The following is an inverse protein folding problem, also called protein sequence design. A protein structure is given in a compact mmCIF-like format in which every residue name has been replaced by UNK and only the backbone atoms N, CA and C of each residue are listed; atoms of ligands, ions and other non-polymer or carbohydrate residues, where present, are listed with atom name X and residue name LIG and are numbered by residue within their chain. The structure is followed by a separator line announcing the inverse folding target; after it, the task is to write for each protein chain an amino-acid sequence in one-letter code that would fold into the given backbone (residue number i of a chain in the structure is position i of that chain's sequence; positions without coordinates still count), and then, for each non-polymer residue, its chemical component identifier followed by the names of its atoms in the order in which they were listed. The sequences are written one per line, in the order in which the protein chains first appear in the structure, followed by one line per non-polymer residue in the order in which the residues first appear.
data_IF_601667372613
#
_entry.id   IF_601667372613
#
_cell.length_a   1.000
_cell.length_b   1.000
_cell.length_c   1.000
_cell.angle_alpha   90.00
_cell.angle_beta   90.00
_cell.angle_gamma   90.00
#
_symmetry.space_group_name_H-M   'P 1'
#
loop_
_entity.id
_entity.type
_entity.pdbx_description
1 polymer ?
#
# COMPACT_ATOMS: atom_id res chain seq x y z
N UNK A 1 6.15 -21.44 18.71
CA UNK A 1 5.54 -21.89 17.74
C UNK A 1 6.48 -21.45 16.66
N UNK A 2 6.53 -22.43 15.71
CA UNK A 2 7.13 -22.28 14.24
C UNK A 2 6.35 -21.71 13.60
N UNK A 3 6.80 -20.36 13.36
CA UNK A 3 5.74 -19.77 12.18
C UNK A 3 6.01 -20.38 10.85
N UNK A 4 5.15 -20.97 10.23
CA UNK A 4 5.31 -21.42 8.89
C UNK A 4 5.65 -20.63 7.77
N UNK A 5 6.97 -21.25 6.80
CA UNK A 5 6.90 -20.44 5.61
C UNK A 5 6.12 -20.66 4.44
N UNK A 6 6.19 -19.05 3.95
CA UNK A 6 5.79 -19.58 2.49
C UNK A 6 6.06 -20.24 1.72
N UNK A 7 5.73 -21.08 1.03
CA UNK A 7 6.09 -22.43 -0.08
C UNK A 7 5.99 -21.78 -1.38
N UNK A 8 4.97 -20.94 -1.93
CA UNK A 8 4.37 -20.77 -2.81
C UNK A 8 4.22 -19.19 -3.27
N UNK A 9 4.81 -19.16 -4.57
CA UNK A 9 5.11 -17.74 -5.15
C UNK A 9 3.18 -17.70 -5.21
N UNK A 10 2.67 -16.29 -5.29
CA UNK A 10 1.70 -15.80 -5.26
C UNK A 10 1.48 -14.22 -6.14
N UNK A 11 0.73 -14.46 -7.17
CA UNK A 11 0.16 -13.00 -7.97
C UNK A 11 -1.07 -12.94 -7.07
N UNK A 12 -1.52 -11.53 -7.16
CA UNK A 12 -3.21 -11.10 -6.54
C UNK A 12 -3.06 -9.38 -7.77
N UNK A 13 -4.64 -9.15 -7.67
CA UNK A 13 -5.23 -8.17 -8.08
C UNK A 13 -6.00 -7.77 -6.98
N UNK A 14 -5.56 -6.36 -6.74
CA UNK A 14 -6.49 -5.63 -5.73
C UNK A 14 -6.54 -4.62 -6.20
N UNK A 15 -8.48 -4.39 -6.59
CA UNK A 15 -8.92 -3.35 -7.29
C UNK A 15 -9.95 -2.86 -5.28
N UNK A 16 -9.90 -1.62 -5.60
CA UNK A 16 -10.18 -0.43 -4.66
C UNK A 16 -10.93 0.68 -5.34
N UNK A 17 -11.98 1.53 -4.99
CA UNK A 17 -12.28 2.71 -5.21
C UNK A 17 -12.28 3.56 -4.32
N UNK A 18 -12.24 5.01 -4.79
CA UNK A 18 -12.75 6.28 -3.99
C UNK A 18 -13.93 7.01 -4.34
N UNK A 19 -14.50 7.31 -3.58
CA UNK A 19 -15.74 8.30 -4.22
C UNK A 19 -15.39 9.71 -3.47
N UNK A 20 -15.99 10.27 -4.14
CA UNK A 20 -15.68 12.23 -3.48
C UNK A 20 -14.22 12.36 -2.77
N UNK A 21 -13.36 11.88 -2.68
CA UNK A 21 -12.12 12.32 -2.40
C UNK A 21 -10.61 11.90 -3.19
N UNK A 22 -9.79 12.27 -2.55
CA UNK A 22 -8.30 12.12 -3.19
C UNK A 22 -7.13 10.66 -2.60
N UNK A 23 -7.67 9.88 -3.67
CA UNK A 23 -6.40 8.28 -2.98
C UNK A 23 -5.17 9.16 -3.48
N UNK A 24 -4.32 9.50 -3.80
CA UNK A 24 -3.17 9.74 -3.37
C UNK A 24 -2.47 11.42 -4.17
N UNK A 25 -2.34 12.36 -3.72
CA UNK A 25 -2.01 13.59 -3.99
C UNK A 25 -0.40 13.55 -4.56
N UNK A 26 -0.36 14.09 -5.63
CA UNK A 26 0.81 14.46 -6.30
C UNK A 26 1.42 15.66 -5.33
N UNK A 27 2.76 15.64 -4.73
CA UNK A 27 3.32 16.82 -4.38
C UNK A 27 3.93 17.77 -5.43
N UNK A 28 4.03 17.26 -6.63
CA UNK A 28 4.52 18.62 -7.35
C UNK A 28 3.48 18.74 -8.53
N UNK A 29 2.13 18.74 -8.52
CA UNK A 29 1.00 18.95 -8.74
C UNK A 29 0.10 19.39 -7.41
N UNK A 30 0.64 20.43 -6.45
CA UNK A 30 0.16 20.68 -5.51
C UNK A 30 -1.51 19.99 -4.37
N UNK A 31 -0.77 19.05 -4.55
CA UNK A 31 -1.68 17.81 -3.98
C UNK A 31 -2.49 17.02 -4.78
N UNK A 32 -3.10 17.94 -6.15
CA UNK A 32 -4.15 17.14 -6.84
C UNK A 32 -4.24 15.74 -7.06
N UNK A 33 -5.00 14.84 -7.46
CA UNK A 33 -5.07 13.88 -7.57
C UNK A 33 -4.16 13.23 -8.68
N UNK A 34 -3.35 11.98 -8.58
CA UNK A 34 -2.03 11.78 -9.35
C UNK A 34 -3.22 11.21 -10.83
N UNK A 35 -2.67 12.00 -12.19
CA UNK A 35 -2.77 11.50 -13.19
C UNK A 35 -1.85 11.00 -14.20
N UNK A 36 -2.06 9.77 -15.11
CA UNK A 36 -1.14 9.83 -16.16
C UNK A 36 -1.48 10.29 -17.20
N UNK A 37 -0.44 11.29 -17.99
CA UNK A 37 -0.58 12.48 -18.81
C UNK A 37 -0.77 11.97 -20.10
N UNK A 38 -0.88 11.09 -20.33
CA UNK A 38 -1.13 10.30 -21.88
C UNK A 38 -2.49 9.98 -21.64
N UNK A 39 -2.87 9.05 -20.79
CA UNK A 39 -3.87 8.39 -20.76
C UNK A 39 -5.39 8.59 -19.75
N UNK A 40 -4.99 10.50 -19.00
CA UNK A 40 -5.91 10.62 -17.91
C UNK A 40 -6.65 9.94 -17.29
N UNK A 41 -5.88 8.41 -17.18
CA UNK A 41 -6.54 7.60 -15.59
C UNK A 41 -5.32 7.89 -14.59
N UNK A 42 -6.14 8.09 -13.42
CA UNK A 42 -5.73 8.30 -12.39
C UNK A 42 -4.71 7.24 -11.76
N UNK A 43 -3.66 7.68 -11.07
CA UNK A 43 -2.59 6.66 -10.39
C UNK A 43 -2.88 6.55 -8.85
N UNK A 44 -2.30 5.59 -8.16
CA UNK A 44 -1.99 6.05 -6.56
C UNK A 44 -0.54 4.73 -6.49
N UNK A 45 0.22 5.24 -6.00
CA UNK A 45 1.24 4.92 -6.36
C UNK A 45 1.84 3.72 -5.10
N UNK A 46 2.15 2.53 -5.41
CA UNK A 46 2.88 1.51 -4.83
C UNK A 46 3.16 1.97 -3.50
N UNK A 47 4.04 2.80 -2.90
CA UNK A 47 4.63 3.67 -1.52
C UNK A 47 3.09 4.12 -1.06
N UNK A 48 2.17 4.51 -1.48
CA UNK A 48 0.84 5.40 -0.90
C UNK A 48 0.09 3.84 -0.42
N UNK A 49 0.10 3.04 -0.82
CA UNK A 49 -0.76 1.57 -0.20
C UNK A 49 -0.03 0.74 0.72
N UNK A 50 1.31 0.58 0.51
CA UNK A 50 2.29 0.32 1.40
C UNK A 50 2.27 1.12 2.44
N UNK A 51 1.93 2.16 2.38
CA UNK A 51 1.68 3.08 3.88
C UNK A 51 0.67 2.79 4.19
N UNK A 52 -0.81 2.95 4.04
CA UNK A 52 -2.05 2.30 4.55
C UNK A 52 -1.99 0.94 4.67
N UNK A 53 -1.13 -0.09 4.77
CA UNK A 53 -0.51 -0.96 5.04
C UNK A 53 -0.02 -1.14 6.21
N UNK A 54 0.83 -0.12 6.26
CA UNK A 54 2.10 -0.29 7.53
C UNK A 54 0.52 1.00 8.44
N UNK A 55 0.20 1.61 8.39
CA UNK A 55 -0.71 2.28 9.22
C UNK A 55 -1.68 1.39 9.79
N UNK A 56 -2.03 0.60 9.03
CA UNK A 56 -3.53 -0.64 9.42
C UNK A 56 -2.57 -1.56 10.33
N UNK A 57 -1.37 -2.06 10.06
CA UNK A 57 -0.64 -3.20 10.96
C UNK A 57 -0.03 -2.34 12.09
N UNK A 58 0.34 -1.23 12.41
CA UNK A 58 0.44 -0.05 13.04
C UNK A 58 -0.84 -0.42 14.37
N UNK A 59 -1.61 0.51 14.14
CA UNK A 59 -3.26 -0.01 14.69
C UNK A 59 -3.52 -1.83 15.22
N UNK A 60 -3.56 -2.43 14.39
CA UNK A 60 -3.69 -3.76 14.41
C UNK A 60 -2.86 -4.57 15.65
N UNK A 61 -1.80 -4.59 15.63
CA UNK A 61 -0.62 -5.05 16.66
C UNK A 61 0.07 -4.36 17.53
N UNK A 62 -0.31 -2.74 17.63
CA UNK A 62 -0.24 -2.01 18.32
C UNK A 62 1.69 -1.82 18.77
N UNK A 63 2.02 -1.69 17.54
CA UNK A 63 3.25 -1.87 17.50
C UNK A 63 4.38 -3.02 18.53
N UNK A 64 3.73 -4.25 18.68
CA UNK A 64 3.80 -4.86 20.08
C UNK A 64 5.02 -5.79 18.74
N UNK A 65 5.98 -6.56 19.47
CA UNK A 65 7.30 -7.03 19.48
C UNK A 65 7.25 -8.15 18.20
N UNK A 66 8.20 -8.28 17.19
CA UNK A 66 8.03 -8.23 15.64
C UNK A 66 7.19 -7.57 14.88
N UNK A 67 6.48 -6.78 15.25
CA UNK A 67 4.99 -6.27 14.30
C UNK A 67 5.72 -4.47 14.28
N UNK A 68 6.94 -3.81 14.93
CA UNK A 68 6.67 -2.52 14.90
C UNK A 68 7.41 -2.26 13.00
N UNK A 69 6.99 -0.89 13.48
CA UNK A 69 7.27 -0.40 11.92
C UNK A 69 8.22 0.63 11.71
N UNK A 70 9.06 0.36 10.50
CA UNK A 70 10.44 1.23 10.25
C UNK A 70 10.08 2.49 9.78
N UNK A 71 9.84 2.12 8.97
CA UNK A 71 9.21 3.78 7.97
C UNK A 71 7.69 4.17 8.59
N UNK A 72 8.18 5.13 10.07
CA UNK A 72 6.68 5.75 9.95
C UNK A 72 7.26 6.91 10.27
N UNK A 73 5.74 8.00 10.80
CA UNK A 73 6.01 9.71 11.01
C UNK A 73 6.94 9.33 12.13
N UNK A 74 7.58 10.65 12.40
CA UNK A 74 8.67 11.18 13.26
C UNK A 74 9.84 9.81 13.58
N UNK A 75 9.73 8.88 12.72
CA UNK A 75 10.92 8.41 12.60
C UNK A 75 12.29 8.39 12.72
N UNK A 76 13.72 8.62 13.29
CA UNK A 76 14.73 8.70 13.12
C UNK A 76 15.52 7.43 12.73
N UNK A 77 15.75 7.32 11.11
CA UNK A 77 15.74 5.76 10.65
C UNK A 77 17.13 4.92 11.57
N UNK A 78 18.08 6.04 11.64
CA UNK A 78 19.90 5.80 12.41
C UNK A 78 19.50 5.07 13.82
N UNK A 79 18.69 6.19 14.27
CA UNK A 79 18.13 5.52 16.01
C UNK A 79 17.92 4.25 15.98
N UNK A 80 17.18 3.96 14.77
CA UNK A 80 16.46 2.46 14.46
C UNK A 80 17.30 1.49 14.68
N UNK A 81 18.37 1.53 13.49
CA UNK A 81 19.79 1.22 12.68
C UNK A 81 20.39 0.70 14.05
N UNK A 82 20.80 1.98 14.96
CA UNK A 82 21.76 1.81 16.63
C UNK A 82 21.30 0.86 17.59
N UNK A 83 19.71 1.07 17.68
CA UNK A 83 19.20 0.10 18.35
C UNK A 83 19.75 -1.35 18.21
N UNK A 84 19.45 -1.92 16.88
CA UNK A 84 20.12 -3.40 16.27
C UNK A 84 21.37 -3.54 16.76
N UNK A 85 22.11 -2.63 16.68
CA UNK A 85 23.63 -2.80 17.11
C UNK A 85 23.82 -2.87 18.49
N UNK A 86 22.72 -2.41 19.04
CA UNK A 86 22.78 -2.15 20.71
C UNK A 86 22.41 -3.96 21.59
N UNK A 87 22.01 -4.47 20.39
CA UNK A 87 21.26 -5.85 20.80
C UNK A 87 22.59 -7.36 21.25
N UNK A 88 22.41 -7.99 22.13
CA UNK A 88 23.41 -8.44 22.85
C UNK A 88 24.01 -9.99 21.62
N UNK A 89 23.07 -10.26 20.66
CA UNK A 89 23.59 -11.38 19.13
C UNK A 89 24.32 -10.49 18.15
N UNK A 90 24.16 -9.01 17.72
CA UNK A 90 24.24 -8.19 17.08
C UNK A 90 26.09 -8.08 17.39
N UNK A 91 26.36 -7.21 18.58
CA UNK A 91 27.31 -7.59 19.00
C UNK A 91 28.80 -8.14 19.18
N UNK A 92 28.11 -9.74 19.47
CA UNK A 92 28.66 -10.99 19.64
C UNK A 92 28.72 -11.53 17.79
N UNK A 93 28.17 -11.25 17.28
CA UNK A 93 28.70 -11.32 16.01
C UNK A 93 29.54 -12.03 15.52
N UNK A 94 30.14 -12.17 14.17
CA UNK A 94 31.18 -12.36 13.40
C UNK A 94 31.15 -10.99 12.12
N UNK A 95 29.94 -11.26 11.73
CA UNK A 95 29.25 -10.59 10.62
C UNK A 95 28.19 -9.78 11.12
N UNK A 96 28.74 -8.08 11.95
CA UNK A 96 27.34 -7.80 12.55
C UNK A 96 25.94 -7.19 11.85
N UNK A 97 26.55 -6.97 10.23
CA UNK A 97 25.48 -5.79 9.28
C UNK A 97 24.91 -7.12 9.00
N UNK A 98 25.06 -8.25 8.84
CA UNK A 98 24.15 -9.59 8.95
C UNK A 98 23.46 -9.85 9.77
N UNK A 99 24.14 -9.71 11.36
CA UNK A 99 23.25 -10.34 12.33
C UNK A 99 22.26 -8.78 12.36
N UNK A 100 22.51 -7.52 12.53
CA UNK A 100 22.00 -6.62 12.41
C UNK A 100 20.71 -6.63 11.33
N UNK A 101 21.12 -6.99 9.92
CA UNK A 101 20.23 -6.93 9.26
C UNK A 101 18.72 -8.41 9.74
N UNK A 102 18.98 -9.16 10.06
CA UNK A 102 18.23 -10.68 10.55
C UNK A 102 17.11 -9.77 12.18
N UNK A 103 18.45 -9.10 12.75
CA UNK A 103 17.39 -8.46 13.80
C UNK A 103 16.44 -7.38 13.40
N UNK A 104 17.10 -6.24 12.20
CA UNK A 104 15.44 -6.02 11.60
C UNK A 104 14.40 -6.42 10.99
N UNK A 105 15.00 -7.60 9.91
CA UNK A 105 13.40 -8.36 9.57
C UNK A 105 12.73 -9.09 10.82
N UNK A 106 13.38 -9.49 12.12
CA UNK A 106 12.50 -9.91 12.83
C UNK A 106 12.01 -9.18 13.85
N UNK A 107 12.64 -8.02 14.12
CA UNK A 107 11.61 -6.63 14.42
C UNK A 107 10.57 -5.76 13.71
N UNK A 108 10.38 -5.85 12.70
CA UNK A 108 9.72 -5.19 11.93
C UNK A 108 9.48 -5.32 10.66
N UNK A 109 8.18 -5.56 10.92
CA UNK A 109 6.59 -6.14 10.02
C UNK A 109 7.20 -5.45 8.64
N UNK A 110 7.43 -4.36 8.32
CA UNK A 110 7.31 -3.59 6.82
C UNK A 110 8.95 -3.75 6.32
N UNK A 111 9.80 -4.09 6.99
CA UNK A 111 10.91 -4.47 6.59
C UNK A 111 11.29 -6.03 5.84
N UNK A 112 10.62 -6.68 6.96
CA UNK A 112 10.22 -8.52 6.70
C UNK A 112 9.42 -8.54 5.72
N UNK A 113 8.59 -7.58 5.32
CA UNK A 113 7.43 -7.61 4.06
C UNK A 113 7.50 -6.87 2.89
N UNK A 114 8.32 -5.55 2.99
CA UNK A 114 8.34 -5.22 1.78
C UNK A 114 10.06 -4.56 1.25
N UNK A 115 11.33 -5.29 2.28
CA UNK A 115 12.18 -4.52 2.31
C UNK A 115 12.49 -3.23 2.50
N UNK A 116 13.98 -2.68 2.56
CA UNK A 116 14.05 -1.42 3.38
C UNK A 116 15.98 -1.58 2.93
N UNK A 117 16.18 -0.21 2.39
CA UNK A 117 17.47 -0.26 2.72
C UNK A 117 17.92 0.34 4.16
N UNK A 118 19.02 0.19 4.77
CA UNK A 118 19.59 0.25 5.85
C UNK A 118 21.04 0.39 5.87
N UNK A 119 21.69 0.69 5.13
CA UNK A 119 22.98 1.53 4.89
C UNK A 119 23.33 2.50 5.06
N UNK A 120 23.04 3.00 5.95
CA UNK A 120 23.43 4.19 6.75
C UNK A 120 23.61 4.44 8.45
N UNK A 121 24.09 5.15 8.84
CA UNK A 121 25.07 5.33 10.12
C UNK A 121 25.96 3.41 10.14
N UNK A 122 25.49 3.15 11.55
CA UNK A 122 26.06 1.93 11.65
C UNK A 122 25.96 0.51 10.39
N UNK A 123 25.03 0.83 9.71
CA UNK A 123 25.04 0.06 8.22
C UNK A 123 24.36 -1.57 8.86
N UNK A 124 22.85 -2.15 8.43
CA UNK A 124 22.46 -2.88 8.84
C UNK A 124 22.13 -3.42 7.38
N UNK A 125 22.71 -3.19 6.01
CA UNK A 125 22.65 -3.50 4.86
C UNK A 125 21.44 -3.41 4.08
N UNK A 126 20.74 -4.31 3.46
CA UNK A 126 19.41 -3.91 2.74
C UNK A 126 18.69 -5.66 2.22
N UNK A 127 17.59 -5.59 2.18
CA UNK A 127 16.39 -6.28 1.75
C UNK A 127 15.67 -5.93 0.97
N UNK A 128 15.78 -6.91 0.18
CA UNK A 128 14.37 -6.84 -0.88
C UNK A 128 13.14 -7.59 0.23
N UNK A 129 12.09 -7.55 0.25
CA UNK A 129 10.80 -8.08 1.17
C UNK A 129 9.78 -8.80 -0.38
N UNK A 130 9.65 -10.18 0.35
CA UNK A 130 8.92 -10.81 -0.84
C UNK A 130 7.57 -9.86 -1.73
N UNK A 131 7.09 -9.08 -0.89
CA UNK A 131 5.56 -8.27 -1.51
C UNK A 131 6.41 -6.85 -2.25
N UNK A 132 6.32 -6.58 -3.79
CA UNK A 132 5.98 -6.10 -4.76
C UNK A 132 4.82 -5.89 -4.73
N UNK A 133 3.93 -4.32 -4.93
CA UNK A 133 3.04 -3.70 -5.70
C UNK A 133 3.09 -2.91 -6.88
N UNK A 134 2.94 -2.80 -7.82
CA UNK A 134 2.32 -2.47 -9.05
C UNK A 134 2.32 -0.75 -8.65
N UNK A 135 2.18 0.42 -9.20
CA UNK A 135 1.31 1.82 -9.13
C UNK A 135 -0.17 1.04 -9.78
N UNK A 136 -1.28 1.42 -9.04
CA UNK A 136 -2.79 1.13 -8.85
C UNK A 136 -2.90 2.39 -9.70
N UNK A 137 -3.50 1.79 -10.71
CA UNK A 137 -4.14 2.53 -11.75
C UNK A 137 -5.83 2.38 -12.11
N UNK A 138 -6.75 3.78 -12.39
CA UNK A 138 -7.65 3.64 -12.62
C UNK A 138 -8.65 2.76 -13.47
N UNK A 139 -9.70 2.28 -13.79
CA UNK A 139 -9.98 1.38 -14.98
C UNK A 139 -10.16 2.05 -16.33
N UNK A 140 -10.93 3.72 -15.66
CA UNK A 140 -11.20 4.92 -16.59
C UNK A 140 -10.37 5.92 -16.58
N UNK A 141 -10.68 6.85 -17.52
CA UNK A 141 -9.71 7.81 -17.31
C UNK A 141 -10.69 8.62 -16.17
N UNK A 142 -9.92 9.80 -15.30
CA UNK A 142 -10.63 10.19 -13.61
C UNK A 142 -10.43 11.43 -14.23
N UNK A 143 -11.87 12.47 -13.96
CA UNK A 143 -11.82 13.61 -13.91
C UNK A 143 -11.53 14.33 -12.40
N UNK A 144 -10.48 15.02 -12.13
CA UNK A 144 -10.63 16.16 -10.53
C UNK A 144 -11.25 17.28 -10.87
N UNK A 145 -11.96 17.12 -9.71
CA UNK A 145 -12.92 18.64 -9.43
C UNK A 145 -12.28 19.38 -7.93
N UNK A 146 -12.16 20.75 -8.24
CA UNK A 146 -11.42 21.46 -7.30
C UNK A 146 -12.63 22.23 -6.45
N UNK A 147 -12.73 22.05 -5.10
CA UNK A 147 -13.90 22.52 -4.53
C UNK A 147 -13.60 23.96 -3.47
N UNK A 148 -13.56 25.23 -3.56
CA UNK A 148 -13.33 26.11 -2.75
C UNK A 148 -13.79 26.20 -1.42
N UNK A 149 -13.23 25.88 -0.31
CA UNK A 149 -13.40 25.92 0.63
C UNK A 149 -13.25 27.23 1.69
N UNK A 150 -13.68 27.55 2.82
CA UNK A 150 -13.53 28.54 3.37
C UNK A 150 -13.63 28.02 4.77
N UNK A 151 -12.58 28.67 5.58
CA UNK A 151 -12.32 28.58 7.19
C UNK A 151 -12.51 30.07 7.61
N UNK A 152 -13.18 29.57 8.14
CA UNK A 152 -13.84 30.98 9.40
C UNK A 152 -13.07 31.38 10.40
N UNK A 153 -11.40 31.42 10.45
CA UNK A 153 -10.51 32.11 11.47
C UNK A 153 -9.41 32.08 10.86
N UNK A 154 -8.52 33.13 11.26
CA UNK A 154 -7.15 33.33 10.31
C UNK A 154 -5.97 32.76 11.04
N UNK A 155 -5.17 32.02 10.90
CA UNK A 155 -3.87 31.39 11.23
C UNK A 155 -3.21 32.31 12.01
N UNK A 156 -2.77 33.83 11.91
CA UNK A 156 -2.19 34.67 12.67
C UNK A 156 -3.02 36.16 12.53
N UNK A 157 -2.71 37.00 14.08
CA UNK A 157 -2.72 38.35 13.61
C UNK A 157 -2.33 39.11 12.24
N UNK A 158 -1.64 38.64 11.94
CA UNK A 158 -1.17 39.24 10.54
C UNK A 158 -2.20 39.20 9.09
N UNK A 159 -2.60 37.98 8.77
CA UNK A 159 -3.68 37.74 8.56
C UNK A 159 -5.17 38.54 8.97
N UNK A 160 -5.78 38.37 10.07
CA UNK A 160 -7.02 39.08 10.93
C UNK A 160 -6.78 40.51 10.38
N UNK A 161 -5.71 41.22 10.47
CA UNK A 161 -5.46 42.45 10.14
C UNK A 161 -5.35 42.86 8.49
N UNK A 162 -5.34 42.08 7.32
CA UNK A 162 -5.15 41.94 6.27
C UNK A 162 -6.60 41.71 5.61
N UNK A 163 -7.40 41.27 6.33
CA UNK A 163 -8.78 40.81 6.28
C UNK A 163 -9.45 41.89 6.46
N UNK A 164 -9.13 42.70 7.25
CA UNK A 164 -10.10 44.06 7.99
C UNK A 164 -11.21 43.67 8.51
N UNK A 165 -11.16 42.72 9.19
CA UNK A 165 -11.90 41.73 10.34
C UNK A 165 -12.94 40.73 9.50
N UNK A 166 -12.78 40.39 8.36
CA UNK A 166 -13.51 39.96 7.32
C UNK A 166 -13.27 37.96 7.52
N UNK A 167 -11.81 38.00 8.07
CA UNK A 167 -11.64 36.58 9.04
C UNK A 167 -11.80 35.13 8.10
N UNK A 168 -11.50 35.22 7.02
CA UNK A 168 -12.14 34.53 5.84
C UNK A 168 -10.77 33.96 5.39
N UNK A 169 -10.03 32.61 5.29
CA UNK A 169 -9.08 32.23 4.45
C UNK A 169 -9.97 31.19 3.63
N UNK A 170 -9.61 31.09 2.26
CA UNK A 170 -10.00 30.32 1.36
C UNK A 170 -9.21 29.27 0.92
N UNK A 171 -9.54 27.81 0.82
CA UNK A 171 -8.52 26.71 0.81
C UNK A 171 -9.55 26.10 -0.22
N UNK A 172 -8.62 25.13 -0.83
CA UNK A 172 -9.33 24.17 -1.85
C UNK A 172 -9.32 22.92 -1.50
N UNK A 173 -10.04 21.78 -1.97
CA UNK A 173 -9.94 20.26 -1.99
C UNK A 173 -9.93 19.72 -3.44
N UNK A 174 -9.37 19.18 -3.85
CA UNK A 174 -9.03 18.15 -5.07
C UNK A 174 -9.72 17.37 -5.12
N UNK A 175 -10.93 16.74 -5.61
CA UNK A 175 -11.58 15.13 -5.62
C UNK A 175 -11.47 14.86 -6.41
N UNK A 176 -11.47 13.54 -6.86
CA UNK A 176 -11.90 12.20 -7.95
C UNK A 176 -13.54 11.92 -7.36
N UNK A 177 -14.44 12.63 -8.51
CA UNK A 177 -16.34 11.89 -8.17
C UNK A 177 -16.14 10.85 -7.73
N UNK A 178 -15.19 9.81 -8.77
CA UNK A 178 -15.13 8.86 -8.31
C UNK A 178 -14.14 7.85 -9.38
N UNK A 179 -13.74 6.63 -8.74
CA UNK A 179 -12.37 6.06 -9.74
C UNK A 179 -12.24 4.68 -8.99
N UNK A 180 -12.26 3.59 -9.77
CA UNK A 180 -12.09 2.25 -9.58
C UNK A 180 -10.91 1.62 -9.75
N UNK A 181 -9.52 1.58 -9.40
CA UNK A 181 -8.31 1.69 -9.41
C UNK A 181 -7.79 0.16 -8.85
N UNK A 182 -7.14 -0.51 -10.02
CA UNK A 182 -6.65 -1.81 -10.20
C UNK A 182 -4.87 -1.88 -9.82
N UNK A 183 -4.66 -2.54 -8.94
CA UNK A 183 -2.94 -2.88 -8.15
C UNK A 183 -2.73 -4.23 -8.11
N UNK A 184 -1.15 -4.48 -8.77
CA UNK A 184 -1.18 -6.03 -9.05
C UNK A 184 0.20 -5.71 -8.04
N UNK A 185 -0.06 -7.37 -7.84
CA UNK A 185 0.77 -7.63 -6.30
C UNK A 185 1.43 -9.14 -6.61
N UNK A 186 2.81 -9.21 -6.05
CA UNK A 186 3.74 -10.11 -6.57
C UNK A 186 4.52 -10.65 -5.29
N UNK A 187 4.25 -11.87 -4.60
CA UNK A 187 4.69 -12.63 -3.26
C UNK A 187 5.97 -13.54 -3.87
N UNK A 188 7.11 -13.37 -3.66
CA UNK A 188 8.06 -14.03 -4.11
C UNK A 188 8.49 -15.12 -2.15
N UNK A 189 8.33 -16.46 -2.43
CA UNK A 189 8.31 -17.59 -1.53
C UNK A 189 10.07 -17.34 -1.21
N UNK A 190 10.83 -16.96 -2.24
CA UNK A 190 12.54 -17.39 -1.91
C UNK A 190 12.94 -15.89 -1.25
N UNK A 191 12.37 -14.65 -1.53
CA UNK A 191 12.71 -13.60 -0.92
C UNK A 191 11.44 -14.04 0.57
N UNK A 192 10.56 -14.41 1.09
CA UNK A 192 10.02 -14.65 1.88
C UNK A 192 11.40 -15.30 3.00
N UNK A 193 11.88 -16.90 2.59
CA UNK A 193 12.48 -16.96 3.27
C UNK A 193 13.77 -16.24 3.80
N UNK A 194 14.05 -15.40 2.82
CA UNK A 194 15.59 -14.34 2.89
C UNK A 194 14.81 -13.83 4.53
N UNK A 195 13.79 -13.39 4.26
CA UNK A 195 13.10 -12.33 5.78
C UNK A 195 12.66 -12.77 6.84
N UNK A 196 12.59 -14.29 6.40
CA UNK A 196 11.63 -14.75 7.69
C UNK A 196 9.83 -14.65 7.75
N UNK A 197 9.46 -13.74 6.77
CA UNK A 197 8.20 -13.49 6.07
C UNK A 197 7.67 -14.53 6.03
N UNK A 198 5.94 -14.81 6.88
CA UNK A 198 5.72 -16.39 7.49
C UNK A 198 4.01 -16.19 6.88
N UNK A 199 3.65 -17.36 7.14
CA UNK A 199 2.23 -17.12 6.66
C UNK A 199 1.26 -16.33 7.69
N UNK A 200 1.81 -16.43 9.04
CA UNK A 200 0.89 -14.79 9.83
C UNK A 200 1.04 -13.53 9.13
N UNK A 201 2.57 -13.78 9.00
CA UNK A 201 2.62 -11.79 8.06
C UNK A 201 1.41 -11.71 7.32
N UNK A 202 1.94 -13.19 6.31
CA UNK A 202 1.28 -12.95 5.05
C UNK A 202 -0.57 -13.00 5.33
N UNK A 203 -1.06 -13.55 6.16
CA UNK A 203 -2.67 -13.20 6.74
C UNK A 203 -2.89 -11.96 7.51
N UNK A 204 -1.85 -11.40 7.96
CA UNK A 204 -2.12 -10.08 8.26
C UNK A 204 -2.00 -8.95 7.28
N UNK A 205 -1.14 -9.47 6.23
CA UNK A 205 -0.84 -8.53 5.11
C UNK A 205 -2.23 -8.47 4.38
N UNK A 206 -2.91 -9.74 4.12
CA UNK A 206 -4.71 -9.46 3.46
C UNK A 206 -5.53 -9.06 4.63
N UNK A 207 -5.85 -9.00 5.96
CA UNK A 207 -6.17 -8.33 6.50
C UNK A 207 -5.98 -6.76 6.60
N UNK A 208 -4.85 -6.52 6.29
CA UNK A 208 -4.45 -5.03 6.26
C UNK A 208 -5.30 -4.53 4.73
N UNK A 209 -5.00 -5.52 3.86
CA UNK A 209 -5.60 -4.97 2.37
C UNK A 209 -7.20 -4.55 2.58
N UNK A 210 -7.98 -5.62 3.33
CA UNK A 210 -9.14 -5.62 3.03
C UNK A 210 -9.50 -4.43 3.97
N UNK A 211 -9.11 -3.95 5.11
CA UNK A 211 -9.56 -2.71 6.18
C UNK A 211 -8.56 -1.86 5.96
N UNK A 212 -7.76 -1.47 5.27
CA UNK A 212 -6.66 -0.23 5.52
C UNK A 212 -7.31 1.16 5.37
N UNK A 213 -8.73 1.34 4.43
CA UNK A 213 -9.10 2.69 4.06
C UNK A 213 -10.16 2.84 5.08
N UNK A 214 -10.95 1.71 5.81
CA UNK A 214 -11.76 1.86 7.36
C UNK A 214 -10.68 2.74 8.58
N UNK A 215 -9.49 2.27 8.49
CA UNK A 215 -8.36 2.71 9.55
C UNK A 215 -7.55 3.81 9.11
N UNK A 216 -8.13 4.41 7.99
CA UNK A 216 -7.14 5.47 7.23
C UNK A 216 -8.23 6.44 6.92
N UNK A 217 -9.06 7.00 7.23
CA UNK A 217 -10.30 8.03 7.24
C UNK A 217 -9.59 9.06 7.17
N UNK A 218 -10.19 10.77 6.55
CA UNK A 218 -9.25 11.50 6.77
C UNK A 218 -10.44 12.37 5.60
N UNK A 219 -10.29 14.13 5.84
CA UNK A 219 -11.26 14.98 4.98
C UNK A 219 -10.53 15.27 4.09
N UNK A 220 -9.40 14.48 3.20
CA UNK A 220 -9.10 14.73 1.78
C UNK A 220 -9.47 13.03 1.19
N UNK A 221 -9.57 11.90 1.72
CA UNK A 221 -10.00 10.77 1.17
C UNK A 221 -11.12 10.15 0.80
N UNK A 222 -11.98 10.96 1.65
CA UNK A 222 -13.69 10.12 1.15
C UNK A 222 -13.39 9.27 1.56
N UNK A 223 -14.59 8.61 0.23
CA UNK A 223 -14.72 7.14 1.05
C UNK A 223 -14.37 6.30 -0.12
N UNK A 224 -13.02 5.76 0.26
CA UNK A 224 -12.27 4.79 -0.19
C UNK A 224 -13.03 3.50 0.74
N UNK A 225 -12.99 2.29 -0.40
CA UNK A 225 -13.32 0.97 0.04
C UNK A 225 -12.58 -0.45 -0.85
N UNK A 226 -12.06 -1.22 0.15
CA UNK A 226 -11.81 -2.28 -0.97
C UNK A 226 -12.73 -3.16 -1.19
N UNK A 227 -12.51 -3.33 -2.69
CA UNK A 227 -13.62 -3.87 -3.46
C UNK A 227 -13.27 -5.39 -4.26
N UNK A 228 -12.05 -5.61 -4.92
CA UNK A 228 -12.13 -7.13 -4.83
C UNK A 228 -10.43 -7.34 -4.28
N UNK A 229 -9.96 -8.35 -4.23
CA UNK A 229 -8.86 -9.14 -4.07
C UNK A 229 -9.34 -10.77 -4.55
N UNK A 230 -8.24 -10.86 -5.52
CA UNK A 230 -8.35 -11.82 -6.07
C UNK A 230 -6.84 -12.96 -6.08
N UNK A 231 -6.59 -13.71 -6.04
CA UNK A 231 -5.55 -14.17 -5.50
C UNK A 231 -5.25 -15.76 -6.25
N UNK A 232 -3.78 -15.63 -7.17
CA UNK A 232 -3.31 -16.69 -7.93
C UNK A 232 -2.49 -17.39 -7.44
N UNK A 233 -2.60 -18.23 -6.36
CA UNK A 233 -1.61 -19.39 -6.04
C UNK A 233 -0.94 -20.12 -6.64
N UNK A 234 0.17 -20.35 -6.68
CA UNK A 234 1.33 -21.29 -7.43
C UNK A 234 1.07 -22.50 -6.92
N UNK A 235 1.71 -23.43 -7.17
CA UNK A 235 2.28 -24.95 -6.67
C UNK A 235 3.59 -24.68 -6.56
N UNK A 236 4.00 -24.02 -7.42
CA UNK A 236 5.65 -23.95 -7.21
C UNK A 236 6.11 -23.06 -6.47
N UNK A 237 7.46 -22.79 -5.93
CA UNK A 237 8.13 -21.94 -5.09
C UNK A 237 8.70 -20.42 -6.07
N UNK A 238 8.90 -21.28 -7.64
CA UNK A 238 9.39 -20.39 -9.14
C UNK A 238 7.96 -19.54 -9.49
N UNK A 239 6.52 -20.33 -9.30
CA UNK A 239 5.95 -19.98 -10.40
C UNK A 239 5.00 -21.09 -11.22
N UNK A 240 3.73 -20.99 -11.38
CA UNK A 240 3.95 -22.46 -12.71
C UNK A 240 2.94 -21.34 -13.87
N UNK A 241 3.13 -20.36 -14.08
CA UNK A 241 2.06 -19.11 -15.11
C UNK A 241 3.29 -17.85 -14.72
N UNK A 242 3.57 -17.36 -15.86
CA UNK A 242 3.58 -16.11 -16.37
C UNK A 242 2.53 -15.20 -15.48
N UNK A 243 2.78 -13.93 -14.90
CA UNK A 243 1.58 -13.11 -13.70
C UNK A 243 0.76 -12.33 -14.84
N UNK A 244 1.29 -11.98 -15.82
CA UNK A 244 0.83 -11.18 -17.31
C UNK A 244 -0.23 -11.62 -17.92
N UNK A 245 -0.38 -13.42 -18.07
CA UNK A 245 -1.02 -14.46 -18.14
C UNK A 245 -2.55 -14.31 -17.49
N UNK A 246 -2.22 -14.30 -15.47
CA UNK A 246 -2.88 -14.36 -14.82
C UNK A 246 -3.96 -13.18 -14.29
N UNK A 247 -3.86 -11.87 -14.77
CA UNK A 247 -3.98 -10.45 -14.70
C UNK A 247 -4.49 -10.56 -15.38
N UNK A 248 -4.60 -11.17 -16.86
CA UNK A 248 -5.38 -11.46 -18.16
C UNK A 248 -6.79 -11.55 -17.92
N UNK A 249 -6.95 -13.05 -16.76
CA UNK A 249 -7.92 -14.18 -16.52
C UNK A 249 -8.93 -13.01 -15.75
N UNK A 250 -8.23 -11.65 -15.29
CA UNK A 250 -9.78 -10.70 -14.59
C UNK A 250 -9.88 -9.48 -15.68
N UNK A 251 -11.33 -9.50 -15.86
CA UNK A 251 -11.34 -8.58 -17.03
C UNK A 251 -12.49 -7.62 -16.41
N UNK A 252 -12.06 -6.49 -16.27
CA UNK A 252 -12.91 -5.28 -15.66
C UNK A 252 -13.85 -4.41 -16.25
N UNK A 253 -15.06 -4.40 -16.66
CA UNK A 253 -15.91 -4.08 -17.83
C UNK A 253 -16.91 -2.97 -16.83
N UNK A 254 -16.63 -1.93 -17.49
CA UNK A 254 -18.29 -0.67 -17.21
C UNK A 254 -18.91 -0.83 -17.65
N UNK A 255 -20.34 -0.85 -17.15
CA UNK A 255 -21.84 -1.18 -17.39
C UNK A 255 -22.79 -0.41 -17.50
N UNK A 256 -21.89 0.95 -16.81
CA UNK A 256 -23.04 2.31 -16.77
C UNK A 256 -23.18 2.88 -17.80
N UNK A 257 -24.00 3.72 -18.22
CA UNK A 257 -23.69 4.55 -19.42
C UNK A 257 -23.51 5.93 -18.80
N UNK A 258 -22.30 6.93 -19.81
CA UNK A 258 -21.61 7.92 -19.12
C UNK A 258 -20.33 7.55 -18.09
N UNK A 259 -20.44 8.26 -16.86
CA UNK A 259 -19.31 8.55 -16.26
C UNK A 259 -19.66 7.70 -14.95
N UNK A 260 -18.71 6.72 -14.40
CA UNK A 260 -19.04 6.02 -13.34
C UNK A 260 -19.34 6.41 -12.23
N UNK A 261 -19.99 6.08 -10.89
CA UNK A 261 -20.02 6.58 -9.87
C UNK A 261 -20.02 5.96 -8.72
N UNK A 262 -20.05 4.60 -9.01
CA UNK A 262 -19.57 3.38 -7.86
C UNK A 262 -19.13 2.23 -8.29
N UNK A 263 -19.28 1.21 -7.53
CA UNK A 263 -18.62 -0.09 -7.87
C UNK A 263 -19.62 -0.71 -8.91
N UNK A 264 -20.96 -0.70 -8.09
CA UNK A 264 -22.13 -1.16 -9.00
C UNK A 264 -22.15 -1.45 -10.34
N UNK A 265 -21.54 0.23 -11.09
CA UNK A 265 -21.31 0.72 -12.54
C UNK A 265 -20.05 -0.38 -13.23
N UNK A 266 -19.35 -0.89 -12.77
CA UNK A 266 -18.36 -2.29 -12.82
C UNK A 266 -19.24 -3.87 -12.91
N UNK A 267 -19.07 -4.36 -13.58
CA UNK A 267 -18.76 -5.56 -13.50
C UNK A 267 -17.35 -5.92 -13.55
N UNK A 268 -16.99 -7.15 -12.67
CA UNK A 268 -15.43 -8.09 -12.38
C UNK A 268 -15.73 -9.66 -12.81
N UNK A 269 -15.15 -9.88 -13.50
CA UNK A 269 -15.32 -11.11 -13.97
C UNK A 269 -14.10 -11.53 -14.25
N UNK A 270 -13.83 -13.03 -13.84
CA UNK A 270 -12.88 -14.05 -13.36
C UNK A 270 -12.87 -15.40 -14.59
N UNK A 271 -11.61 -15.73 -15.54
CA UNK A 271 -12.06 -16.52 -16.45
C UNK A 271 -11.32 -18.07 -15.41
N UNK A 272 -12.06 -18.43 -15.12
CA UNK A 272 -12.32 -19.29 -14.26
C UNK A 272 -11.65 -20.89 -15.22
N UNK A 273 -12.16 -21.13 -16.40
CA UNK A 273 -11.67 -22.36 -17.71
C UNK A 273 -10.58 -22.11 -18.27
N UNK A 274 -9.91 -20.91 -17.60
CA UNK A 274 -8.41 -20.53 -18.78
C UNK A 274 -7.37 -20.34 -17.72
N UNK A 275 -7.93 -20.73 -16.25
CA UNK A 275 -6.64 -20.91 -15.14
C UNK A 275 -5.62 -21.90 -15.54
N UNK A 276 -4.15 -21.59 -15.47
CA UNK A 276 -3.35 -22.34 -16.27
C UNK A 276 -3.06 -23.21 -14.79
N UNK A 277 -2.45 -24.82 -15.38
CA UNK A 277 -2.25 -25.58 -14.46
C UNK A 277 -1.75 -25.62 -13.70
N UNK A 278 -1.54 -25.67 -12.24
CA UNK A 278 -0.64 -25.42 -11.02
C UNK A 278 -0.79 -24.03 -10.30
N UNK A 279 -2.10 -23.77 -10.78
CA UNK A 279 -2.09 -22.28 -9.71
C UNK A 279 -3.72 -22.71 -9.46
N UNK A 280 -3.91 -22.30 -7.81
CA UNK A 280 -5.53 -21.96 -7.54
C UNK A 280 -5.64 -20.37 -7.54
N UNK A 281 -6.95 -19.91 -7.76
CA UNK A 281 -7.66 -18.68 -7.64
C UNK A 281 -8.29 -18.77 -6.78
N UNK A 282 -8.47 -17.82 -5.64
CA UNK A 282 -9.23 -17.73 -4.53
C UNK A 282 -9.56 -16.11 -4.56
N UNK A 283 -10.44 -15.88 -4.18
CA UNK A 283 -11.68 -14.63 -3.95
C UNK A 283 -11.03 -14.27 -2.41
N UNK A 284 -10.63 -13.02 -2.24
CA UNK A 284 -11.06 -12.81 -0.63
C UNK A 284 -11.57 -12.09 -0.20
N UNK A 285 -12.33 -11.17 -1.52
CA UNK A 285 -13.14 -9.92 -0.78
C UNK A 285 -14.04 -10.17 -2.85
#
# INVERSE_FOLDING_TARGET
MVMSEIKNRIDFVYMFDVQDGNPNGDPDAGNLPRVDAETGMGLVTDVCLKRKVRNYVQVAKNLGDGYDIFIKEKAVLNTLIDKAHDDAEVKSAKDKTEAARRFMCKNYFDIRTFGAVMSTGKNAGQVRGPIQLTFARSVDPVETSEHSITRMAVATEKEADKQEGGNRTMGRKATVPYGLYVCHGFISANLARQTGFSEDDLALFWEALKNMFDTDRSAARGLMSAQKLIVFKHDSMLGNAPANKLFDLVTVTKICDGAPRSFKDYSVTIDKDNVPSGVTVEELI
#
